data_IF_475751995221
#
_entry.id   IF_475751995221
#
_cell.length_a   1.000
_cell.length_b   1.000
_cell.length_c   1.000
_cell.angle_alpha   90.00
_cell.angle_beta   90.00
_cell.angle_gamma   90.00
#
_symmetry.space_group_name_H-M   'P 1'
#
loop_
_entity.id
_entity.type
_entity.pdbx_description
1 polymer ?
#
# COMPACT_ATOMS: atom_id res chain seq x y z
N UNK A 1 20.44 42.39 -7.68
CA UNK A 1 19.08 42.92 -7.18
C UNK A 1 17.89 42.41 -7.98
N UNK A 2 17.14 41.53 -7.24
CA UNK A 2 16.02 41.13 -7.90
C UNK A 2 15.21 41.94 -7.44
N UNK A 3 14.37 42.75 -8.40
CA UNK A 3 12.73 43.74 -8.65
C UNK A 3 11.80 42.74 -7.63
N UNK A 4 11.24 43.01 -7.21
CA UNK A 4 10.27 42.62 -5.97
C UNK A 4 9.08 43.58 -6.50
N UNK A 5 7.94 43.39 -7.27
CA UNK A 5 6.85 44.63 -7.86
C UNK A 5 5.75 44.42 -6.06
N UNK A 6 5.91 45.07 -5.41
CA UNK A 6 4.25 45.77 -4.03
C UNK A 6 4.85 44.61 -3.27
N UNK A 7 5.44 45.12 -2.05
CA UNK A 7 5.58 44.55 -0.64
C UNK A 7 4.71 43.89 -0.40
N UNK A 8 4.14 42.65 -0.38
CA UNK A 8 2.91 41.96 0.38
C UNK A 8 4.42 40.99 1.25
N UNK A 9 4.53 41.37 2.38
CA UNK A 9 5.59 40.86 2.98
C UNK A 9 4.81 39.97 3.81
N UNK A 10 5.08 38.25 2.57
CA UNK A 10 4.51 37.06 3.10
C UNK A 10 5.34 36.63 4.80
N UNK A 11 4.56 36.91 5.69
CA UNK A 11 5.18 35.84 7.15
C UNK A 11 5.33 34.50 6.19
N UNK A 12 6.51 33.89 6.44
CA UNK A 12 6.87 32.98 6.66
C UNK A 12 6.09 32.51 7.58
N UNK A 13 4.99 32.34 7.18
CA UNK A 13 4.42 30.87 8.05
C UNK A 13 5.48 29.91 8.47
N UNK A 14 5.66 29.59 9.75
CA UNK A 14 6.85 29.24 10.28
C UNK A 14 6.97 27.78 9.74
N UNK A 15 8.10 27.67 8.96
CA UNK A 15 8.41 26.28 8.47
C UNK A 15 8.01 24.65 9.46
N UNK A 16 7.46 24.29 9.02
CA UNK A 16 7.33 23.31 9.96
C UNK A 16 8.26 22.27 10.04
N UNK A 17 9.04 22.21 11.13
CA UNK A 17 10.15 21.35 11.19
C UNK A 17 9.77 19.90 11.48
N UNK A 18 10.19 19.20 10.40
CA UNK A 18 10.54 17.50 10.21
C UNK A 18 10.11 16.93 11.31
N UNK A 19 9.29 16.32 12.05
CA UNK A 19 9.55 15.30 13.07
C UNK A 19 10.57 14.33 12.84
N UNK A 20 11.14 13.19 13.54
CA UNK A 20 12.09 12.12 13.07
C UNK A 20 11.81 11.46 13.89
N UNK A 21 11.35 9.66 13.39
CA UNK A 21 11.11 8.48 14.48
C UNK A 21 12.65 8.30 14.97
N UNK A 22 12.63 7.84 15.70
CA UNK A 22 13.64 7.19 16.90
C UNK A 22 14.92 6.67 15.65
N UNK A 23 14.19 5.65 14.50
CA UNK A 23 14.63 4.74 13.57
C UNK A 23 15.14 5.84 12.50
N UNK A 24 15.31 7.44 12.64
CA UNK A 24 16.13 8.03 11.60
C UNK A 24 14.98 8.30 10.27
N UNK A 25 13.95 7.87 10.21
CA UNK A 25 13.72 8.62 9.13
C UNK A 25 11.59 9.73 9.49
N UNK A 26 11.44 10.44 8.43
CA UNK A 26 10.49 11.76 8.86
C UNK A 26 9.30 10.87 8.93
N UNK A 27 9.09 11.38 10.23
CA UNK A 27 7.40 10.93 10.65
C UNK A 27 6.03 12.21 9.50
N UNK A 28 4.87 11.25 9.46
CA UNK A 28 3.95 12.08 8.41
C UNK A 28 3.79 13.52 8.87
N UNK A 29 3.96 14.44 8.57
CA UNK A 29 3.25 15.66 8.83
C UNK A 29 2.01 16.05 9.39
N UNK A 30 1.25 15.63 8.49
CA UNK A 30 -0.65 15.02 8.48
C UNK A 30 -0.50 13.90 8.98
N UNK A 31 -1.17 13.10 10.36
CA UNK A 31 -1.38 12.17 10.75
C UNK A 31 -3.11 12.08 11.32
N UNK A 32 -3.60 11.06 11.26
CA UNK A 32 -4.98 10.71 11.94
C UNK A 32 -4.78 10.13 13.59
N UNK A 33 -4.89 10.89 14.68
CA UNK A 33 -4.86 10.28 16.02
C UNK A 33 -4.98 8.85 16.10
N UNK A 34 -4.68 8.13 17.13
CA UNK A 34 -4.88 6.59 17.06
C UNK A 34 -6.34 6.41 17.59
N UNK A 35 -7.23 5.60 17.19
CA UNK A 35 -8.16 5.06 17.90
C UNK A 35 -8.55 4.40 18.81
N UNK A 36 -8.97 4.55 19.97
CA UNK A 36 -9.49 3.95 20.75
C UNK A 36 -9.94 2.37 20.45
N UNK A 37 -9.70 2.03 19.53
CA UNK A 37 -10.27 0.99 19.16
C UNK A 37 -9.55 -0.26 19.12
N UNK A 38 -8.06 0.13 18.86
CA UNK A 38 -7.20 -0.16 18.86
C UNK A 38 -6.49 -1.18 19.77
N UNK A 39 -5.83 -2.09 19.65
CA UNK A 39 -5.45 -2.76 20.45
C UNK A 39 -3.59 -3.67 20.13
N UNK A 40 -3.94 -3.47 18.56
CA UNK A 40 -2.30 -4.05 17.67
C UNK A 40 -2.70 -3.62 16.42
N UNK A 41 -1.13 -4.37 15.87
CA UNK A 41 -1.25 -3.94 13.89
C UNK A 41 -0.93 -5.25 13.36
N UNK A 42 -1.44 -5.53 12.75
CA UNK A 42 -0.91 -6.60 12.00
C UNK A 42 0.24 -6.49 10.91
N UNK A 43 1.22 -5.35 11.04
CA UNK A 43 1.72 -4.40 10.08
C UNK A 43 3.28 -5.23 10.11
N UNK A 44 3.46 -5.75 11.52
CA UNK A 44 5.19 -6.18 11.80
C UNK A 44 4.67 -7.44 11.29
N UNK A 45 4.04 -8.49 11.36
CA UNK A 45 3.56 -9.59 10.85
C UNK A 45 3.77 -9.47 9.17
N UNK A 46 3.42 -8.30 8.31
CA UNK A 46 3.15 -8.01 7.00
C UNK A 46 4.24 -8.15 6.53
N UNK A 47 4.92 -7.04 7.29
CA UNK A 47 6.37 -6.41 6.92
C UNK A 47 7.66 -7.89 7.02
N UNK A 48 7.47 -8.33 7.98
CA UNK A 48 8.15 -9.94 8.26
C UNK A 48 7.49 -10.69 6.82
N UNK A 49 6.64 -11.16 6.77
CA UNK A 49 6.31 -11.64 5.51
C UNK A 49 6.88 -11.67 4.44
N UNK A 50 6.86 -9.77 4.04
CA UNK A 50 7.38 -9.63 2.89
C UNK A 50 8.84 -9.79 2.71
N UNK A 51 9.31 -9.78 3.86
CA UNK A 51 10.92 -9.99 3.76
C UNK A 51 11.04 -11.18 3.52
N UNK A 52 10.75 -12.34 4.56
CA UNK A 52 11.24 -13.92 4.52
C UNK A 52 10.67 -14.34 2.80
N UNK A 53 9.12 -14.36 2.48
CA UNK A 53 8.93 -14.70 1.66
C UNK A 53 8.84 -14.04 0.66
N UNK A 54 8.51 -13.06 0.23
CA UNK A 54 8.63 -11.98 -0.86
C UNK A 54 9.99 -11.76 -1.46
N UNK A 55 10.89 -11.52 -0.46
CA UNK A 55 12.02 -10.96 -0.43
C UNK A 55 12.12 -9.10 -0.84
N UNK A 56 11.20 -8.68 0.06
CA UNK A 56 10.85 -7.24 -0.14
C UNK A 56 11.34 -6.22 1.01
N UNK A 57 12.67 -5.91 1.15
CA UNK A 57 12.77 -4.96 2.32
C UNK A 57 11.90 -3.81 1.98
N UNK A 58 11.18 -2.76 3.17
CA UNK A 58 10.51 -2.00 3.72
C UNK A 58 11.36 -0.78 4.48
N UNK A 59 11.17 0.39 3.36
CA UNK A 59 12.05 1.24 4.33
C UNK A 59 11.00 2.05 5.65
N UNK A 60 12.10 2.38 6.61
CA UNK A 60 11.59 2.98 7.79
C UNK A 60 9.95 3.42 7.80
N UNK A 61 9.75 4.47 7.11
CA UNK A 61 8.38 5.07 6.26
C UNK A 61 7.37 4.01 5.96
N UNK A 62 8.26 3.71 5.63
CA UNK A 62 6.94 2.25 4.79
C UNK A 62 5.98 1.08 5.62
N UNK A 63 6.98 0.47 6.63
CA UNK A 63 6.97 -0.05 7.89
C UNK A 63 6.09 0.47 8.93
N UNK A 64 6.18 1.97 9.07
CA UNK A 64 5.03 2.83 9.83
C UNK A 64 4.20 2.88 9.37
N UNK A 65 4.05 3.11 8.20
CA UNK A 65 2.98 3.31 7.25
C UNK A 65 1.66 1.96 7.53
N UNK A 66 2.29 1.24 7.40
CA UNK A 66 1.84 -0.25 6.90
C UNK A 66 1.54 -1.00 8.51
N UNK A 67 1.87 -0.22 9.67
CA UNK A 67 1.61 -0.49 11.16
C UNK A 67 0.13 0.27 11.27
N UNK A 68 0.22 1.76 10.76
CA UNK A 68 -0.97 2.46 11.01
C UNK A 68 -1.94 2.05 10.26
N UNK A 69 -2.09 1.92 9.29
CA UNK A 69 -2.64 0.87 7.58
C UNK A 69 -3.39 -0.39 8.42
N UNK A 70 -2.62 -1.29 8.90
CA UNK A 70 -2.84 -2.37 9.71
C UNK A 70 -2.97 -2.48 11.18
N UNK A 71 -4.02 -1.45 11.87
CA UNK A 71 -4.18 -1.27 13.35
C UNK A 71 -5.53 -2.19 13.17
N UNK A 72 -5.84 -3.21 14.11
CA UNK A 72 -6.56 -3.90 14.34
C UNK A 72 -7.35 -3.65 15.82
N UNK A 73 -8.69 -3.82 15.46
CA UNK A 73 -9.27 -4.32 17.64
C UNK A 73 -9.17 -5.43 18.34
N UNK A 74 -9.61 -5.72 19.00
CA UNK A 74 -9.25 -6.84 19.88
C UNK A 74 -9.98 -8.82 19.27
N UNK A 75 -10.39 -8.43 18.08
CA UNK A 75 -11.01 -9.37 17.46
C UNK A 75 -10.15 -9.25 16.37
N UNK A 76 -9.15 -8.58 16.08
CA UNK A 76 -8.24 -9.06 15.38
C UNK A 76 -8.68 -8.12 13.57
N UNK A 77 -9.83 -8.05 13.61
CA UNK A 77 -10.32 -6.72 12.63
C UNK A 77 -9.73 -5.29 12.69
N UNK A 78 -9.69 -5.11 11.09
CA UNK A 78 -8.90 -3.67 10.98
C UNK A 78 -9.68 -2.75 11.27
N UNK A 79 -9.39 -1.90 11.90
CA UNK A 79 -10.18 -0.69 12.54
C UNK A 79 -10.58 0.68 11.48
N UNK A 80 -9.63 0.61 10.42
CA UNK A 80 -9.73 1.51 9.08
C UNK A 80 -9.87 1.07 8.11
N UNK A 81 -11.35 1.43 7.70
CA UNK A 81 -12.15 0.74 6.61
C UNK A 81 -10.74 1.87 5.47
N UNK A 82 -10.72 3.10 5.79
CA UNK A 82 -10.43 3.56 4.32
C UNK A 82 -8.73 4.21 5.03
N UNK A 83 -7.69 4.00 4.47
CA UNK A 83 -6.63 4.43 4.61
C UNK A 83 -5.98 5.47 3.45
N UNK A 84 -5.76 7.05 3.64
CA UNK A 84 -4.86 7.73 2.86
C UNK A 84 -3.66 7.80 2.77
N UNK A 85 -2.70 7.61 1.75
CA UNK A 85 -1.26 7.75 2.46
C UNK A 85 -0.47 8.34 0.61
N UNK A 86 -0.57 9.72 1.65
CA UNK A 86 0.14 11.34 0.66
C UNK A 86 1.65 11.05 0.88
N UNK A 87 2.55 10.78 -0.40
CA UNK A 87 3.62 11.15 -0.18
C UNK A 87 4.09 11.40 -1.61
N UNK A 88 5.79 12.19 -1.41
CA UNK A 88 5.97 12.62 -3.16
C UNK A 88 6.21 11.39 -4.15
N UNK A 89 6.28 12.15 -5.67
CA UNK A 89 7.05 11.13 -6.30
C UNK A 89 8.46 10.37 -6.30
N UNK A 90 8.46 9.49 -6.65
CA UNK A 90 9.57 8.78 -6.34
C UNK A 90 10.29 8.13 -5.28
N UNK A 91 9.38 8.18 -4.05
CA UNK A 91 9.25 7.90 -2.91
C UNK A 91 9.10 6.63 -2.15
N UNK A 92 8.64 5.41 -3.30
CA UNK A 92 8.01 4.37 -2.89
C UNK A 92 6.85 3.65 -2.48
N UNK A 93 6.15 4.41 -2.91
CA UNK A 93 4.29 4.15 -3.33
C UNK A 93 4.40 2.88 -3.78
N UNK A 94 4.24 2.82 -4.64
CA UNK A 94 3.97 1.42 -5.46
C UNK A 94 5.03 0.21 -5.06
N UNK A 95 5.94 0.55 -4.11
CA UNK A 95 6.78 -0.48 -3.63
C UNK A 95 5.70 -1.06 -2.59
N UNK A 96 5.26 -0.15 -1.53
CA UNK A 96 4.54 -0.21 -0.72
C UNK A 96 2.83 -0.73 -1.11
N UNK A 97 2.68 -0.26 -2.18
CA UNK A 97 0.85 -0.81 -2.61
C UNK A 97 1.33 -2.23 -2.97
N UNK A 98 2.23 -2.62 -3.54
CA UNK A 98 3.02 -3.90 -4.39
C UNK A 98 3.14 -4.90 -2.87
N UNK A 99 3.52 -4.67 -1.59
CA UNK A 99 3.29 -5.27 -0.73
C UNK A 99 2.01 -5.38 0.00
N UNK A 100 1.59 -4.45 -0.03
CA UNK A 100 0.29 -4.57 0.92
C UNK A 100 -0.99 -5.36 0.02
N UNK A 101 -0.77 -5.53 -1.70
CA UNK A 101 -1.38 -6.24 -1.98
C UNK A 101 -1.16 -7.80 -1.62
N UNK A 102 -0.07 -8.08 -2.06
CA UNK A 102 1.03 -9.48 -2.08
C UNK A 102 0.53 -10.29 -0.42
N UNK A 103 0.71 -9.51 0.21
CA UNK A 103 0.33 -9.91 1.82
C UNK A 103 -0.92 -9.77 1.96
N UNK A 104 -1.75 -9.23 1.72
CA UNK A 104 -3.89 -9.05 1.54
C UNK A 104 -3.43 -10.20 1.07
N UNK A 105 -3.61 -10.45 -0.29
CA UNK A 105 -4.08 -11.73 -0.74
C UNK A 105 -3.24 -13.00 0.00
N UNK A 106 -2.26 -13.23 0.70
CA UNK A 106 -2.03 -14.03 1.24
C UNK A 106 -2.56 -14.53 3.02
N UNK A 107 -3.28 -13.49 3.00
CA UNK A 107 -3.76 -13.19 4.31
C UNK A 107 -5.31 -14.33 4.68
N UNK A 108 -5.88 -14.88 3.98
CA UNK A 108 -7.04 -15.64 3.83
C UNK A 108 -7.34 -16.50 5.10
N UNK A 109 -6.45 -17.11 5.72
CA UNK A 109 -6.18 -17.72 7.03
C UNK A 109 -6.97 -16.62 8.40
N UNK A 110 -5.94 -15.34 8.23
CA UNK A 110 -6.35 -14.23 9.45
C UNK A 110 -7.46 -13.93 9.27
N UNK A 111 -8.08 -13.74 8.18
CA UNK A 111 -9.47 -12.85 8.04
C UNK A 111 -10.52 -14.21 8.01
N UNK A 112 -9.89 -14.93 8.24
CA UNK A 112 -11.10 -16.36 7.67
C UNK A 112 -11.88 -16.44 6.54
N UNK A 113 -11.36 -15.99 5.37
CA UNK A 113 -12.30 -15.38 4.14
C UNK A 113 -11.33 -15.52 3.01
N UNK A 114 -11.63 -15.88 1.73
CA UNK A 114 -10.94 -15.58 0.48
C UNK A 114 -10.58 -14.05 0.19
N UNK A 115 -9.72 -13.92 0.10
CA UNK A 115 -8.96 -12.60 -0.37
C UNK A 115 -8.90 -11.96 -1.71
N UNK A 116 -10.17 -10.78 -2.22
CA UNK A 116 -10.12 -10.29 -3.49
C UNK A 116 -9.18 -9.11 -3.17
N UNK A 117 -8.33 -8.88 -3.63
CA UNK A 117 -7.56 -7.54 -4.32
C UNK A 117 -7.61 -6.80 -5.07
N UNK A 118 -8.70 -5.64 -4.94
CA UNK A 118 -8.75 -4.95 -6.18
C UNK A 118 -8.01 -3.65 -6.43
N UNK A 119 -6.51 -3.53 -7.11
CA UNK A 119 -6.11 -2.74 -7.49
C UNK A 119 -6.33 -1.98 -8.27
N UNK A 120 -6.63 -0.25 -8.62
CA UNK A 120 -6.88 0.60 -9.46
C UNK A 120 -5.82 1.52 -9.31
N UNK A 121 -5.87 1.79 -10.55
CA UNK A 121 -4.58 3.46 -11.34
C UNK A 121 -5.83 4.18 -12.22
N UNK A 122 -5.23 5.10 -12.40
CA UNK A 122 -5.63 5.96 -13.38
C UNK A 122 -5.37 5.30 -14.97
N UNK A 123 -4.10 4.22 -15.03
CA UNK A 123 -4.26 3.92 -16.47
C UNK A 123 -3.84 2.55 -15.88
N UNK A 124 -4.39 1.25 -16.38
CA UNK A 124 -4.42 -0.01 -15.99
C UNK A 124 -3.06 -0.41 -16.23
N UNK A 125 -1.93 0.26 -17.55
CA UNK A 125 -1.08 0.04 -17.12
C UNK A 125 0.10 0.64 -16.27
N UNK A 126 -0.11 1.74 -15.30
CA UNK A 126 0.28 2.27 -14.36
C UNK A 126 -0.06 0.87 -13.27
N UNK A 127 -1.26 0.38 -12.76
CA UNK A 127 -1.38 -0.84 -12.08
C UNK A 127 -0.85 -1.91 -12.35
N UNK A 128 -0.38 -2.36 -13.81
CA UNK A 128 0.12 -3.53 -14.25
C UNK A 128 1.58 -3.47 -14.15
N UNK A 129 2.65 -1.95 -14.07
CA UNK A 129 3.64 -2.12 -13.28
C UNK A 129 3.68 -2.46 -11.94
N UNK A 130 3.04 -2.14 -10.83
CA UNK A 130 2.95 -2.25 -9.80
C UNK A 130 2.88 -4.04 -9.57
N UNK A 131 1.79 -4.55 -10.29
CA UNK A 131 1.63 -6.03 -10.47
C UNK A 131 2.65 -7.28 -10.66
N UNK A 132 3.31 -6.16 -12.02
CA UNK A 132 4.64 -7.40 -13.17
C UNK A 132 5.32 -7.87 -11.98
N UNK A 133 6.26 -7.53 -11.41
CA UNK A 133 7.02 -8.31 -10.42
C UNK A 133 6.66 -9.50 -9.50
N UNK A 134 5.50 -9.01 -8.98
CA UNK A 134 4.85 -9.98 -8.04
C UNK A 134 4.06 -11.03 -8.88
N UNK A 135 3.61 -10.91 -10.21
CA UNK A 135 3.41 -11.63 -11.24
C UNK A 135 4.41 -12.81 -11.67
N UNK A 136 5.61 -12.51 -11.72
CA UNK A 136 6.59 -13.02 -12.14
C UNK A 136 6.85 -14.12 -10.80
N UNK A 137 7.16 -13.08 -9.70
CA UNK A 137 7.04 -14.23 -8.53
C UNK A 137 5.88 -15.24 -8.27
N UNK A 138 4.59 -14.88 -8.25
CA UNK A 138 3.70 -15.78 -8.43
C UNK A 138 3.94 -17.01 -8.84
N UNK A 139 4.21 -17.01 -10.60
CA UNK A 139 4.42 -17.51 -11.97
C UNK A 139 5.19 -18.67 -11.52
N UNK A 140 6.22 -18.22 -10.54
CA UNK A 140 7.71 -19.18 -10.82
C UNK A 140 7.39 -20.15 -9.19
N UNK A 141 6.53 -19.34 -7.96
CA UNK A 141 5.71 -20.13 -7.12
C UNK A 141 4.92 -20.77 -7.36
N UNK A 142 4.01 -20.95 -7.62
CA UNK A 142 2.55 -21.60 -8.02
C UNK A 142 2.17 -21.71 -9.26
N UNK A 143 2.94 -21.84 -10.17
CA UNK A 143 3.20 -22.25 -11.67
C UNK A 143 2.30 -21.07 -12.32
N UNK A 144 2.27 -20.91 -13.94
CA UNK A 144 2.47 -20.12 -15.00
C UNK A 144 0.65 -19.75 -14.90
N UNK A 145 0.54 -20.59 -14.60
CA UNK A 145 -1.38 -20.75 -14.31
C UNK A 145 -1.79 -19.60 -13.59
N UNK A 146 -1.15 -19.11 -12.77
CA UNK A 146 -1.59 -18.43 -11.29
C UNK A 146 -1.50 -16.61 -11.64
N UNK A 147 -0.96 -16.55 -13.31
CA UNK A 147 -0.79 -14.97 -13.12
C UNK A 147 -1.46 -15.05 -14.85
N UNK A 148 -2.36 -13.91 -14.78
CA UNK A 148 -3.24 -13.63 -16.12
C UNK A 148 -3.09 -12.48 -16.86
N UNK A 149 -2.21 -12.29 -17.86
CA UNK A 149 -1.72 -11.15 -18.47
C UNK A 149 -2.42 -9.99 -18.95
N UNK A 150 -3.57 -10.69 -19.60
CA UNK A 150 -4.36 -10.22 -20.97
C UNK A 150 -5.18 -8.84 -20.81
N UNK A 151 -5.35 -8.10 -21.47
CA UNK A 151 -6.21 -7.05 -21.50
C UNK A 151 -7.23 -6.75 -20.64
N UNK A 152 -8.04 -7.88 -20.94
CA UNK A 152 -10.06 -8.47 -20.21
C UNK A 152 -9.12 -8.18 -19.13
N UNK A 153 -8.57 -9.00 -18.55
CA UNK A 153 -8.25 -9.98 -17.18
C UNK A 153 -6.76 -10.09 -16.61
N UNK A 154 -6.41 -9.18 -16.51
CA UNK A 154 -5.09 -8.79 -15.98
C UNK A 154 -5.31 -9.45 -14.14
N UNK A 155 -4.42 -9.99 -13.24
CA UNK A 155 -4.36 -10.64 -12.27
C UNK A 155 -3.70 -11.87 -11.95
N UNK A 156 -3.51 -11.39 -10.75
CA UNK A 156 -2.72 -12.80 -9.58
C UNK A 156 -3.88 -13.68 -9.31
N UNK A 157 -3.78 -15.04 -9.01
CA UNK A 157 -4.99 -15.71 -8.78
C UNK A 157 -4.23 -17.37 -8.29
N UNK A 158 -4.12 -17.10 -6.89
CA UNK A 158 -3.67 -18.27 -5.57
C UNK A 158 -4.90 -19.77 -6.17
N UNK A 159 -4.04 -20.80 -6.14
CA UNK A 159 -4.62 -22.26 -5.77
C UNK A 159 -5.78 -21.85 -5.09
N UNK A 160 -5.45 -20.92 -3.70
CA UNK A 160 -6.73 -21.19 -2.64
C UNK A 160 -7.80 -20.29 -2.87
N UNK A 161 -7.95 -19.44 -4.75
CA UNK A 161 -9.10 -18.93 -4.87
C UNK A 161 -8.39 -17.41 -4.81
N UNK A 162 -7.66 -16.49 -3.74
CA UNK A 162 -7.12 -15.49 -3.22
C UNK A 162 -6.70 -15.03 -4.59
N UNK A 163 -6.81 -13.78 -4.54
CA UNK A 163 -7.21 -12.49 -6.02
C UNK A 163 -6.44 -11.47 -5.75
N UNK A 164 -5.62 -11.25 -6.89
CA UNK A 164 -5.26 -9.96 -7.01
C UNK A 164 -5.45 -9.35 -8.62
N UNK A 165 -6.75 -8.69 -8.31
CA UNK A 165 -6.86 -8.01 -9.92
C UNK A 165 -6.62 -6.46 -10.10
N UNK A 166 -6.09 -5.81 -11.25
CA UNK A 166 -6.16 -4.54 -11.59
C UNK A 166 -6.97 -3.89 -12.47
N UNK A 167 -7.18 -3.21 -12.53
CA UNK A 167 -8.37 -2.16 -13.29
C UNK A 167 -8.11 -0.75 -13.64
N UNK A 168 -8.64 -0.03 -14.35
CA UNK A 168 -8.57 1.19 -14.49
C UNK A 168 -9.74 2.01 -13.59
N UNK A 169 -9.61 3.59 -13.39
CA UNK A 169 -10.34 4.04 -12.90
C UNK A 169 -11.29 4.52 -13.98
N UNK A 170 -11.03 4.53 -15.12
CA UNK A 170 -12.57 4.43 -16.11
C UNK A 170 -12.70 3.46 -17.19
N UNK A 171 -12.38 2.26 -16.21
CA UNK A 171 -12.92 0.98 -16.97
C UNK A 171 -14.36 0.83 -16.26
N UNK A 172 -15.61 0.76 -16.83
CA UNK A 172 -16.57 0.48 -16.37
C UNK A 172 -17.54 -0.78 -16.15
N UNK A 173 -15.92 -0.79 -15.75
CA UNK A 173 -15.90 -3.21 -15.12
C UNK A 173 -16.15 -3.25 -14.16
N UNK A 174 -16.68 -1.90 -12.71
CA UNK A 174 -16.46 -2.42 -11.58
C UNK A 174 -18.15 -2.00 -10.57
N UNK A 175 -19.35 -1.99 -11.54
CA UNK A 175 -20.21 -1.73 -11.16
C UNK A 175 -21.04 -2.81 -11.69
N UNK A 176 -21.15 -4.77 -11.23
CA UNK A 176 -22.11 -5.24 -11.41
C UNK A 176 -22.03 -6.29 -10.18
#
# INVERSE_FOLDING_TARGET
PVYTPGGIEMEQEGAIQPRYHPDGFVLPRLETKPSKAVTGTHGGDAAKWLSEVYGMELFGWQRYALDRALEHDKDGQLVWRTVLISVGRQNGKSWLSRGLCLWRMHSAELFGEVQTVLHIANKRATAMEVMRPAGHWAAGKYGKNSVKWGNERSGIELPTGDRWIISASNDSAGVG
#
